data_IF_530337183492
#
_entry.id   IF_530337183492
#
_cell.length_a   1.000
_cell.length_b   1.000
_cell.length_c   1.000
_cell.angle_alpha   90.00
_cell.angle_beta   90.00
_cell.angle_gamma   90.00
#
_symmetry.space_group_name_H-M   'P 1'
#
loop_
_entity.id
_entity.type
_entity.pdbx_description
1 polymer ?
2 non-polymer ?
3 non-polymer ?
4 non-polymer ?
5 non-polymer ?
6 water ?
#
# COMPACT_ATOMS: atom_id res chain seq x y z
N UNK A 1 10.69 21.28 21.05
CA UNK A 1 12.08 21.26 21.43
C UNK A 1 12.23 20.60 22.78
N UNK A 2 12.46 19.29 22.77
CA UNK A 2 12.58 18.55 24.00
C UNK A 2 13.95 18.60 24.67
N UNK A 3 13.98 18.16 25.93
CA UNK A 3 15.21 18.15 26.67
C UNK A 3 15.49 16.75 27.20
N UNK A 4 16.68 16.54 27.73
CA UNK A 4 17.06 15.24 28.24
C UNK A 4 16.08 14.59 29.21
N UNK A 5 15.59 15.33 30.21
CA UNK A 5 14.68 14.73 31.18
C UNK A 5 13.37 14.23 30.58
N UNK A 6 12.71 15.04 29.76
CA UNK A 6 11.46 14.62 29.14
C UNK A 6 11.66 13.34 28.36
N UNK A 7 12.77 13.32 27.64
CA UNK A 7 13.12 12.19 26.82
C UNK A 7 13.41 10.96 27.67
N UNK A 8 14.03 11.17 28.84
CA UNK A 8 14.32 10.04 29.70
C UNK A 8 13.07 9.59 30.44
N UNK A 9 12.12 10.51 30.65
CA UNK A 9 10.88 10.17 31.33
C UNK A 9 10.03 9.28 30.44
N UNK A 10 10.08 9.53 29.14
CA UNK A 10 9.31 8.73 28.22
C UNK A 10 9.95 7.37 28.02
N UNK A 11 11.28 7.34 27.88
CA UNK A 11 11.95 6.07 27.71
C UNK A 11 11.86 5.22 28.98
N UNK A 12 11.76 5.87 30.13
CA UNK A 12 11.69 5.12 31.36
C UNK A 12 10.33 4.47 31.52
N UNK A 13 9.33 4.96 30.80
CA UNK A 13 8.01 4.38 30.90
C UNK A 13 7.74 3.35 29.81
N UNK A 14 8.72 3.14 28.93
CA UNK A 14 8.55 2.17 27.86
C UNK A 14 8.46 0.72 28.35
N UNK A 15 9.21 0.32 29.39
CA UNK A 15 9.14 -1.07 29.84
C UNK A 15 7.79 -1.35 30.45
N UNK A 16 7.18 -0.30 30.98
CA UNK A 16 5.86 -0.44 31.55
C UNK A 16 4.83 -0.53 30.44
N UNK A 17 5.18 0.03 29.29
CA UNK A 17 4.26 0.00 28.17
C UNK A 17 4.30 -1.29 27.39
N UNK A 18 5.47 -1.93 27.24
CA UNK A 18 5.49 -3.16 26.45
C UNK A 18 4.91 -4.36 27.17
N UNK A 19 4.86 -4.35 28.51
CA UNK A 19 4.31 -5.50 29.19
C UNK A 19 2.79 -5.45 29.31
N UNK A 20 2.21 -4.32 28.89
CA UNK A 20 0.77 -4.17 28.89
C UNK A 20 0.30 -4.23 27.44
N UNK A 21 1.28 -4.43 26.55
CA UNK A 21 1.07 -4.50 25.12
C UNK A 21 -0.38 -4.44 24.65
N UNK A 22 -1.08 -5.57 24.64
CA UNK A 22 -2.37 -5.65 23.96
C UNK A 22 -3.49 -4.99 24.74
N UNK A 23 -3.43 -5.10 26.06
CA UNK A 23 -4.44 -4.49 26.90
C UNK A 23 -4.48 -3.00 26.60
N UNK A 24 -3.30 -2.40 26.75
CA UNK A 24 -3.13 -0.98 26.51
C UNK A 24 -3.77 -0.55 25.19
N UNK A 25 -3.36 -1.16 24.10
CA UNK A 25 -3.91 -0.81 22.79
C UNK A 25 -5.43 -0.89 22.77
N UNK A 26 -6.00 -1.96 23.35
CA UNK A 26 -7.44 -2.11 23.37
C UNK A 26 -8.10 -0.99 24.13
N UNK A 27 -7.56 -0.67 25.30
CA UNK A 27 -8.12 0.42 26.07
C UNK A 27 -8.04 1.72 25.27
N UNK A 28 -6.95 1.93 24.55
CA UNK A 28 -6.84 3.16 23.78
C UNK A 28 -7.88 3.20 22.65
N UNK A 29 -8.03 2.13 21.88
CA UNK A 29 -9.01 2.19 20.82
C UNK A 29 -10.45 2.17 21.35
N UNK A 30 -10.69 1.55 22.50
CA UNK A 30 -12.05 1.52 23.02
C UNK A 30 -12.47 2.91 23.51
N UNK A 31 -11.50 3.66 23.98
CA UNK A 31 -11.78 5.00 24.45
C UNK A 31 -11.92 5.95 23.26
N UNK A 32 -11.16 5.70 22.20
CA UNK A 32 -11.23 6.54 21.02
C UNK A 32 -12.58 6.44 20.34
N UNK A 33 -12.94 5.22 19.96
CA UNK A 33 -14.20 4.99 19.29
C UNK A 33 -15.44 5.32 20.12
N UNK A 34 -15.33 5.35 21.44
CA UNK A 34 -16.47 5.69 22.27
C UNK A 34 -16.70 7.20 22.21
N UNK A 35 -15.64 7.98 22.42
CA UNK A 35 -15.76 9.43 22.43
C UNK A 35 -15.63 10.06 21.06
N UNK A 36 -15.04 9.35 20.10
CA UNK A 36 -14.88 9.92 18.79
C UNK A 36 -15.32 8.94 17.71
N UNK A 37 -16.56 8.46 17.80
CA UNK A 37 -17.08 7.48 16.85
C UNK A 37 -16.94 7.88 15.40
N UNK A 38 -16.88 9.18 15.12
CA UNK A 38 -16.75 9.59 13.74
C UNK A 38 -15.51 8.99 13.08
N UNK A 39 -14.54 8.54 13.89
CA UNK A 39 -13.35 7.96 13.31
C UNK A 39 -13.65 6.58 12.72
N UNK A 40 -14.84 6.04 12.99
CA UNK A 40 -15.21 4.75 12.40
C UNK A 40 -15.37 4.90 10.89
N UNK A 41 -15.51 6.16 10.42
CA UNK A 41 -15.68 6.43 9.00
C UNK A 41 -14.33 6.48 8.29
N UNK A 42 -13.24 6.38 9.06
CA UNK A 42 -11.91 6.42 8.49
C UNK A 42 -11.17 5.11 8.72
N UNK A 43 -11.31 4.50 9.89
CA UNK A 43 -10.65 3.23 10.14
C UNK A 43 -11.49 2.13 9.51
N UNK A 44 -10.90 0.96 9.28
CA UNK A 44 -11.64 -0.14 8.69
C UNK A 44 -12.53 -0.79 9.74
N UNK A 45 -13.84 -0.84 9.52
CA UNK A 45 -14.72 -1.44 10.50
C UNK A 45 -15.25 -2.79 10.02
N UNK A 46 -14.74 -3.27 8.90
CA UNK A 46 -15.23 -4.55 8.42
C UNK A 46 -15.05 -5.68 9.42
N UNK A 47 -16.06 -6.55 9.49
CA UNK A 47 -16.01 -7.67 10.40
C UNK A 47 -15.01 -8.72 9.93
N UNK A 48 -14.43 -8.49 8.76
CA UNK A 48 -13.46 -9.39 8.18
C UNK A 48 -12.03 -8.98 8.50
N UNK A 49 -11.82 -7.80 9.12
CA UNK A 49 -10.46 -7.36 9.42
C UNK A 49 -9.77 -8.17 10.51
N UNK A 50 -8.42 -8.12 10.58
CA UNK A 50 -7.73 -8.91 11.58
C UNK A 50 -7.12 -8.07 12.70
N UNK A 51 -7.22 -6.75 12.59
CA UNK A 51 -6.70 -5.88 13.64
C UNK A 51 -5.23 -5.54 13.54
N UNK A 52 -4.59 -5.79 12.40
CA UNK A 52 -3.18 -5.46 12.33
C UNK A 52 -2.93 -3.99 12.15
N UNK A 53 -3.71 -3.32 11.30
CA UNK A 53 -3.50 -1.90 11.10
C UNK A 53 -3.61 -1.12 12.41
N UNK A 54 -4.53 -1.51 13.29
CA UNK A 54 -4.67 -0.81 14.56
C UNK A 54 -3.44 -1.03 15.41
N UNK A 55 -3.05 -2.29 15.52
CA UNK A 55 -1.90 -2.66 16.31
C UNK A 55 -0.63 -1.95 15.89
N UNK A 56 -0.43 -1.82 14.58
CA UNK A 56 0.77 -1.18 14.07
C UNK A 56 0.79 0.31 14.33
N UNK A 57 -0.37 0.94 14.18
CA UNK A 57 -0.47 2.37 14.42
C UNK A 57 -0.08 2.71 15.85
N UNK A 58 -0.71 2.04 16.81
CA UNK A 58 -0.42 2.30 18.21
C UNK A 58 1.02 1.97 18.57
N UNK A 59 1.53 0.84 18.09
CA UNK A 59 2.90 0.51 18.42
C UNK A 59 3.85 1.52 17.83
N UNK A 60 3.56 2.01 16.63
CA UNK A 60 4.47 2.99 16.07
C UNK A 60 4.47 4.27 16.90
N UNK A 61 3.32 4.70 17.41
CA UNK A 61 3.32 5.92 18.20
C UNK A 61 4.14 5.74 19.47
N UNK A 62 4.08 4.56 20.07
CA UNK A 62 4.82 4.32 21.28
C UNK A 62 6.32 4.25 21.03
N UNK A 63 6.69 3.56 19.95
CA UNK A 63 8.10 3.40 19.63
C UNK A 63 8.72 4.65 19.03
N UNK A 64 7.94 5.39 18.23
CA UNK A 64 8.48 6.59 17.61
C UNK A 64 8.56 7.72 18.62
N UNK A 65 7.49 7.94 19.37
CA UNK A 65 7.48 9.00 20.35
C UNK A 65 8.58 8.84 21.41
N UNK A 66 8.90 7.61 21.79
CA UNK A 66 9.93 7.43 22.80
C UNK A 66 11.34 7.55 22.25
N UNK A 67 11.52 7.50 20.93
CA UNK A 67 12.85 7.67 20.39
C UNK A 67 12.81 8.79 19.36
N UNK A 68 12.10 9.86 19.75
CA UNK A 68 11.96 11.01 18.90
C UNK A 68 13.31 11.69 18.68
N UNK A 69 14.27 11.53 19.59
CA UNK A 69 15.58 12.12 19.36
C UNK A 69 16.23 11.52 18.12
N UNK A 70 16.05 10.20 17.94
CA UNK A 70 16.63 9.53 16.79
C UNK A 70 15.68 9.52 15.60
N UNK A 71 14.89 10.60 15.47
CA UNK A 71 13.95 10.67 14.37
C UNK A 71 14.63 10.47 13.03
N UNK A 72 15.79 11.07 12.79
CA UNK A 72 16.55 10.87 11.55
C UNK A 72 16.43 9.45 11.00
N UNK A 73 16.66 8.44 11.81
CA UNK A 73 16.58 7.08 11.30
C UNK A 73 15.15 6.63 11.02
N UNK A 74 14.17 7.35 11.56
CA UNK A 74 12.78 6.95 11.34
C UNK A 74 12.14 7.57 10.12
N UNK A 75 12.78 8.55 9.50
CA UNK A 75 12.18 9.22 8.35
C UNK A 75 11.74 8.34 7.20
N UNK A 76 12.38 7.22 6.92
CA UNK A 76 11.90 6.41 5.79
C UNK A 76 10.60 5.73 6.15
N UNK A 77 10.41 5.43 7.43
CA UNK A 77 9.16 4.81 7.85
C UNK A 77 8.08 5.88 7.99
N UNK A 78 8.51 7.11 8.29
CA UNK A 78 7.56 8.19 8.42
C UNK A 78 7.01 8.54 7.06
N UNK A 79 7.85 8.47 6.03
CA UNK A 79 7.41 8.79 4.69
C UNK A 79 6.39 7.77 4.21
N UNK A 80 6.66 6.50 4.46
CA UNK A 80 5.73 5.47 4.04
C UNK A 80 4.38 5.63 4.72
N UNK A 81 4.37 5.99 6.00
CA UNK A 81 3.10 6.16 6.70
C UNK A 81 2.44 7.47 6.29
N UNK A 82 3.23 8.51 6.07
CA UNK A 82 2.63 9.76 5.68
C UNK A 82 1.94 9.63 4.33
N UNK A 83 2.52 8.86 3.39
CA UNK A 83 1.89 8.71 2.09
C UNK A 83 0.55 8.01 2.23
N UNK A 84 0.49 7.01 3.10
CA UNK A 84 -0.74 6.27 3.31
C UNK A 84 -1.81 7.11 4.00
N UNK A 85 -1.41 7.94 4.96
CA UNK A 85 -2.35 8.79 5.67
C UNK A 85 -3.05 9.74 4.72
N UNK A 86 -2.30 10.19 3.73
CA UNK A 86 -2.79 11.11 2.72
C UNK A 86 -3.99 10.53 1.96
N UNK A 87 -4.04 9.21 1.79
CA UNK A 87 -5.19 8.62 1.11
C UNK A 87 -6.38 8.62 2.06
N UNK A 88 -6.10 8.45 3.35
CA UNK A 88 -7.16 8.45 4.35
C UNK A 88 -7.47 9.88 4.78
N UNK A 89 -6.83 10.87 4.14
CA UNK A 89 -7.07 12.26 4.48
C UNK A 89 -6.93 12.55 5.97
N UNK A 90 -5.85 12.09 6.58
CA UNK A 90 -5.66 12.36 7.99
C UNK A 90 -5.40 13.85 8.18
N UNK A 91 -5.93 14.45 9.25
CA UNK A 91 -5.73 15.87 9.44
C UNK A 91 -5.16 16.21 10.81
N UNK A 92 -4.74 17.45 11.00
CA UNK A 92 -4.11 17.86 12.25
C UNK A 92 -5.05 17.76 13.44
N UNK A 93 -6.35 17.98 13.22
CA UNK A 93 -7.30 17.88 14.31
C UNK A 93 -7.34 16.45 14.83
N UNK A 94 -7.21 15.47 13.92
CA UNK A 94 -7.24 14.08 14.35
C UNK A 94 -6.01 13.72 15.16
N UNK A 95 -4.89 14.40 14.93
CA UNK A 95 -3.73 14.10 15.73
C UNK A 95 -4.00 14.56 17.16
N UNK A 96 -4.78 15.62 17.32
CA UNK A 96 -5.10 16.11 18.65
C UNK A 96 -5.96 15.08 19.37
N UNK A 97 -6.89 14.49 18.65
CA UNK A 97 -7.76 13.47 19.19
C UNK A 97 -6.97 12.25 19.63
N UNK A 98 -6.07 11.77 18.77
CA UNK A 98 -5.28 10.61 19.14
C UNK A 98 -4.38 10.92 20.33
N UNK A 99 -3.96 12.19 20.45
CA UNK A 99 -3.10 12.58 21.55
C UNK A 99 -3.86 12.60 22.87
N UNK A 100 -5.12 13.07 22.84
CA UNK A 100 -5.93 13.12 24.04
C UNK A 100 -6.24 11.72 24.55
N UNK A 101 -6.49 10.79 23.63
CA UNK A 101 -6.81 9.43 24.01
C UNK A 101 -5.58 8.68 24.46
N UNK A 102 -4.41 9.05 23.94
CA UNK A 102 -3.22 8.36 24.36
C UNK A 102 -2.88 8.72 25.79
N UNK A 103 -2.87 10.02 26.10
CA UNK A 103 -2.56 10.44 27.44
C UNK A 103 -3.65 10.04 28.43
N UNK A 104 -4.92 10.08 28.00
CA UNK A 104 -5.97 9.69 28.92
C UNK A 104 -5.89 8.21 29.23
N UNK A 105 -5.48 7.41 28.25
CA UNK A 105 -5.35 5.99 28.51
C UNK A 105 -4.19 5.75 29.46
N UNK A 106 -3.06 6.44 29.25
CA UNK A 106 -1.93 6.26 30.14
C UNK A 106 -2.32 6.58 31.57
N UNK A 107 -3.05 7.67 31.74
CA UNK A 107 -3.48 8.05 33.07
C UNK A 107 -4.42 6.99 33.60
N UNK A 108 -5.52 6.75 32.88
CA UNK A 108 -6.47 5.74 33.31
C UNK A 108 -5.83 4.40 33.65
N UNK A 109 -4.88 3.93 32.85
CA UNK A 109 -4.27 2.65 33.15
C UNK A 109 -3.22 2.69 34.24
N UNK A 110 -2.48 3.80 34.39
CA UNK A 110 -1.42 3.78 35.40
C UNK A 110 -1.43 4.88 36.43
N UNK A 111 -2.03 6.02 36.11
CA UNK A 111 -2.03 7.11 37.07
C UNK A 111 -0.58 7.48 37.39
N UNK A 112 0.18 7.83 36.35
CA UNK A 112 1.60 8.10 36.45
C UNK A 112 1.93 9.47 37.02
N UNK A 113 0.95 10.32 37.28
CA UNK A 113 1.30 11.62 37.77
C UNK A 113 1.46 12.55 36.58
N UNK A 114 1.40 13.85 36.84
CA UNK A 114 1.48 14.82 35.77
C UNK A 114 2.81 14.85 35.03
N UNK A 115 3.93 14.74 35.72
CA UNK A 115 5.21 14.78 35.05
C UNK A 115 5.30 13.81 33.89
N UNK A 116 4.92 12.55 34.11
CA UNK A 116 4.97 11.56 33.06
C UNK A 116 4.04 11.89 31.91
N UNK A 117 2.80 12.28 32.22
CA UNK A 117 1.83 12.60 31.19
C UNK A 117 2.24 13.83 30.39
N UNK A 118 2.93 14.78 31.03
CA UNK A 118 3.37 15.96 30.33
C UNK A 118 4.48 15.58 29.36
N UNK A 119 5.39 14.74 29.82
CA UNK A 119 6.47 14.30 28.97
C UNK A 119 5.93 13.62 27.73
N UNK A 120 5.02 12.67 27.94
CA UNK A 120 4.44 11.96 26.81
C UNK A 120 3.68 12.90 25.90
N UNK A 121 3.12 13.98 26.46
CA UNK A 121 2.38 14.90 25.63
C UNK A 121 3.31 15.72 24.76
N UNK A 122 4.52 15.99 25.27
CA UNK A 122 5.49 16.76 24.50
C UNK A 122 6.16 15.90 23.44
N UNK A 123 6.49 14.65 23.78
CA UNK A 123 7.12 13.78 22.80
C UNK A 123 6.15 13.43 21.68
N UNK A 124 4.89 13.17 22.03
CA UNK A 124 3.89 12.84 21.03
C UNK A 124 3.69 14.04 20.11
N UNK A 125 3.56 15.21 20.74
CA UNK A 125 3.35 16.42 19.98
C UNK A 125 4.43 16.63 18.94
N UNK A 126 5.69 16.43 19.32
CA UNK A 126 6.75 16.60 18.35
C UNK A 126 6.59 15.60 17.21
N UNK A 127 6.24 14.38 17.56
CA UNK A 127 6.04 13.35 16.56
C UNK A 127 4.86 13.67 15.67
N UNK A 128 3.77 14.18 16.26
CA UNK A 128 2.62 14.49 15.44
C UNK A 128 2.90 15.64 14.50
N UNK A 129 3.74 16.58 14.92
CA UNK A 129 4.07 17.68 14.05
C UNK A 129 4.90 17.22 12.87
N UNK A 130 5.73 16.19 13.05
CA UNK A 130 6.53 15.69 11.94
C UNK A 130 5.63 15.14 10.84
N UNK A 131 4.63 14.38 11.23
CA UNK A 131 3.69 13.82 10.25
C UNK A 131 2.81 14.89 9.65
N UNK A 132 2.36 15.83 10.46
CA UNK A 132 1.50 16.87 9.93
C UNK A 132 2.23 17.71 8.90
N UNK A 133 3.50 17.99 9.15
CA UNK A 133 4.27 18.80 8.22
C UNK A 133 4.48 18.09 6.89
N UNK A 134 4.88 16.82 6.91
CA UNK A 134 5.11 16.09 5.68
C UNK A 134 3.82 15.81 4.92
N UNK A 135 2.73 15.59 5.66
CA UNK A 135 1.47 15.31 5.00
C UNK A 135 0.89 16.57 4.41
N UNK A 136 1.28 17.73 4.95
CA UNK A 136 0.80 18.98 4.39
C UNK A 136 1.51 19.26 3.08
N UNK A 137 2.78 18.84 3.00
CA UNK A 137 3.54 19.00 1.77
C UNK A 137 2.96 18.13 0.69
N UNK A 138 2.64 16.87 1.04
CA UNK A 138 2.08 15.96 0.06
C UNK A 138 0.72 16.41 -0.42
N UNK A 139 -0.14 16.91 0.48
CA UNK A 139 -1.44 17.37 0.05
C UNK A 139 -1.26 18.52 -0.91
N UNK A 140 -0.28 19.38 -0.62
CA UNK A 140 -0.02 20.52 -1.48
C UNK A 140 0.51 20.09 -2.84
N UNK A 141 1.38 19.07 -2.86
CA UNK A 141 1.93 18.58 -4.11
C UNK A 141 0.84 18.00 -4.98
N UNK A 142 -0.09 17.27 -4.33
CA UNK A 142 -1.18 16.64 -5.05
C UNK A 142 -2.17 17.65 -5.62
N UNK A 143 -2.39 18.77 -4.92
CA UNK A 143 -3.33 19.77 -5.43
C UNK A 143 -2.69 20.74 -6.42
N UNK A 144 -1.35 20.78 -6.45
CA UNK A 144 -0.63 21.67 -7.35
C UNK A 144 -0.47 21.07 -8.74
N UNK A 145 -0.31 19.74 -8.83
CA UNK A 145 -0.16 19.08 -10.13
C UNK A 145 -1.34 19.40 -11.04
N UNK A 146 -1.16 19.12 -12.33
CA UNK A 146 -2.25 19.32 -13.27
C UNK A 146 -3.22 18.16 -13.08
N UNK A 147 -4.52 18.42 -13.01
CA UNK A 147 -5.47 17.35 -12.80
C UNK A 147 -5.49 16.91 -11.34
N UNK A 148 -4.72 17.59 -10.50
CA UNK A 148 -4.67 17.22 -9.10
C UNK A 148 -5.80 17.84 -8.29
N UNK A 149 -6.02 17.37 -7.07
CA UNK A 149 -7.09 17.93 -6.28
C UNK A 149 -6.88 17.74 -4.79
N UNK A 150 -7.61 18.53 -4.02
CA UNK A 150 -7.56 18.46 -2.58
C UNK A 150 -8.72 17.61 -2.05
N UNK A 151 -8.47 16.77 -1.06
CA UNK A 151 -9.55 15.98 -0.52
C UNK A 151 -9.97 14.80 -1.35
N UNK A 152 -11.28 14.73 -1.51
CA UNK A 152 -11.95 13.68 -2.22
C UNK A 152 -12.54 14.23 -3.54
N UNK A 153 -12.56 13.46 -4.62
CA UNK A 153 -13.12 13.95 -5.89
C UNK A 153 -14.07 12.88 -6.43
N UNK A 154 -15.16 13.25 -7.09
CA UNK A 154 -16.07 12.22 -7.54
C UNK A 154 -15.63 11.61 -8.87
N UNK A 155 -15.72 10.28 -8.99
CA UNK A 155 -15.33 9.64 -10.23
C UNK A 155 -16.38 8.61 -10.63
N UNK A 156 -16.81 8.64 -11.89
CA UNK A 156 -17.79 7.67 -12.33
C UNK A 156 -17.13 6.36 -12.81
N UNK A 157 -17.75 5.21 -12.51
CA UNK A 157 -17.19 3.96 -13.00
C UNK A 157 -17.60 3.86 -14.46
N UNK A 158 -16.66 4.03 -15.39
CA UNK A 158 -17.05 3.98 -16.79
C UNK A 158 -16.87 2.61 -17.43
N UNK A 159 -16.22 1.65 -16.76
CA UNK A 159 -16.06 0.32 -17.32
C UNK A 159 -15.75 -0.71 -16.26
N UNK A 160 -16.42 -1.85 -16.34
CA UNK A 160 -16.22 -2.93 -15.38
C UNK A 160 -15.84 -4.17 -16.18
N UNK A 161 -14.60 -4.63 -16.07
CA UNK A 161 -14.19 -5.78 -16.85
C UNK A 161 -13.68 -6.93 -16.02
N UNK A 162 -14.24 -8.13 -16.21
CA UNK A 162 -13.76 -9.31 -15.49
C UNK A 162 -12.49 -9.81 -16.13
N UNK A 163 -11.35 -9.79 -15.42
CA UNK A 163 -10.14 -10.26 -16.06
C UNK A 163 -9.81 -11.72 -15.69
N UNK A 164 -10.50 -12.30 -14.69
CA UNK A 164 -10.31 -13.69 -14.31
C UNK A 164 -11.44 -14.07 -13.37
N UNK A 165 -11.44 -15.27 -12.79
CA UNK A 165 -12.54 -15.59 -11.91
C UNK A 165 -12.47 -14.78 -10.62
N UNK A 166 -11.29 -14.25 -10.28
CA UNK A 166 -11.18 -13.48 -9.05
C UNK A 166 -10.87 -12.01 -9.25
N UNK A 167 -10.43 -11.60 -10.44
CA UNK A 167 -10.10 -10.19 -10.57
C UNK A 167 -10.93 -9.46 -11.61
N UNK A 168 -11.38 -8.25 -11.26
CA UNK A 168 -12.19 -7.44 -12.17
C UNK A 168 -11.64 -6.03 -12.20
N UNK A 169 -11.41 -5.48 -13.39
CA UNK A 169 -10.88 -4.14 -13.44
C UNK A 169 -11.96 -3.06 -13.56
N UNK A 170 -11.69 -1.92 -12.94
CA UNK A 170 -12.64 -0.84 -13.00
C UNK A 170 -12.01 0.45 -13.54
N UNK A 171 -12.54 0.95 -14.66
CA UNK A 171 -12.03 2.19 -15.21
C UNK A 171 -12.78 3.34 -14.55
N UNK A 172 -12.07 4.40 -14.17
CA UNK A 172 -12.74 5.51 -13.50
C UNK A 172 -12.44 6.84 -14.17
N UNK A 173 -13.45 7.69 -14.33
CA UNK A 173 -13.23 8.99 -14.95
C UNK A 173 -13.90 10.10 -14.12
N UNK A 174 -13.22 11.22 -13.90
CA UNK A 174 -13.82 12.28 -13.09
C UNK A 174 -15.22 12.67 -13.55
N UNK A 175 -16.10 12.91 -12.58
CA UNK A 175 -17.44 13.32 -12.93
C UNK A 175 -17.41 14.74 -13.48
N UNK A 176 -16.37 15.49 -13.14
CA UNK A 176 -16.31 16.85 -13.65
C UNK A 176 -15.76 16.95 -15.07
N UNK A 177 -15.34 15.83 -15.68
CA UNK A 177 -14.84 15.87 -17.05
C UNK A 177 -13.51 16.60 -17.21
N UNK A 178 -12.77 16.73 -16.13
CA UNK A 178 -11.49 17.43 -16.23
C UNK A 178 -10.30 16.48 -16.23
N UNK A 179 -9.09 17.05 -16.27
CA UNK A 179 -7.88 16.24 -16.26
C UNK A 179 -7.63 15.59 -14.91
N UNK A 180 -6.94 14.44 -14.91
CA UNK A 180 -6.61 13.80 -13.64
C UNK A 180 -5.11 13.77 -13.43
N UNK A 181 -4.70 13.82 -12.17
CA UNK A 181 -3.29 13.84 -11.86
C UNK A 181 -2.50 12.67 -12.40
N UNK A 182 -1.22 12.95 -12.59
CA UNK A 182 -0.27 11.97 -13.05
C UNK A 182 0.23 11.26 -11.80
N UNK A 183 1.00 10.19 -11.95
CA UNK A 183 1.50 9.52 -10.78
C UNK A 183 2.74 8.72 -11.13
N UNK A 184 3.37 8.11 -10.13
CA UNK A 184 4.56 7.34 -10.38
C UNK A 184 4.23 5.84 -10.34
N UNK A 185 4.42 5.17 -11.47
CA UNK A 185 4.09 3.74 -11.54
C UNK A 185 4.46 3.01 -10.25
N UNK A 186 3.48 2.36 -9.65
CA UNK A 186 3.71 1.66 -8.41
C UNK A 186 2.91 2.32 -7.29
N UNK A 187 2.36 3.52 -7.56
CA UNK A 187 1.60 4.23 -6.55
C UNK A 187 0.15 3.77 -6.49
N UNK A 188 -0.63 4.25 -5.51
CA UNK A 188 -2.01 3.81 -5.38
C UNK A 188 -3.04 4.92 -5.22
N UNK A 189 -4.32 4.55 -5.29
CA UNK A 189 -5.38 5.52 -5.13
C UNK A 189 -6.12 5.24 -3.84
N UNK A 190 -6.76 6.27 -3.28
CA UNK A 190 -7.54 6.10 -2.08
C UNK A 190 -9.01 6.09 -2.50
N UNK A 191 -9.67 4.94 -2.36
CA UNK A 191 -11.06 4.84 -2.76
C UNK A 191 -12.03 4.87 -1.60
N UNK A 192 -12.78 5.95 -1.49
CA UNK A 192 -13.75 6.10 -0.41
C UNK A 192 -15.12 5.59 -0.84
N UNK A 193 -15.72 4.70 -0.04
CA UNK A 193 -17.01 4.15 -0.41
C UNK A 193 -17.98 4.08 0.76
N UNK A 194 -19.28 4.16 0.46
CA UNK A 194 -20.31 4.01 1.47
C UNK A 194 -21.67 3.77 0.83
N UNK A 195 -21.76 2.80 -0.08
CA UNK A 195 -23.06 2.44 -0.65
C UNK A 195 -24.09 2.38 0.47
N UNK A 196 -25.35 2.08 0.16
CA UNK A 196 -26.34 2.06 1.22
C UNK A 196 -26.30 0.89 2.17
N UNK A 197 -25.65 -0.21 1.83
CA UNK A 197 -25.61 -1.32 2.79
C UNK A 197 -24.50 -1.15 3.82
N UNK A 198 -23.53 -0.26 3.57
CA UNK A 198 -22.43 -0.07 4.50
C UNK A 198 -22.87 0.64 5.79
N UNK A 199 -22.48 0.13 6.94
CA UNK A 199 -22.79 0.78 8.20
C UNK A 199 -21.84 1.94 8.41
N UNK A 200 -20.69 1.86 7.73
CA UNK A 200 -19.70 2.90 7.85
C UNK A 200 -19.01 3.13 6.52
N UNK A 201 -18.40 4.31 6.39
CA UNK A 201 -17.69 4.60 5.16
C UNK A 201 -16.36 3.88 5.18
N UNK A 202 -16.05 3.13 4.13
CA UNK A 202 -14.78 2.44 4.11
C UNK A 202 -13.82 3.02 3.07
N UNK A 203 -12.54 3.05 3.41
CA UNK A 203 -11.51 3.56 2.53
C UNK A 203 -10.49 2.46 2.22
N UNK A 204 -10.23 2.19 0.93
CA UNK A 204 -9.27 1.16 0.57
C UNK A 204 -8.24 1.69 -0.42
N UNK A 205 -7.05 1.10 -0.46
CA UNK A 205 -6.02 1.55 -1.39
C UNK A 205 -5.88 0.60 -2.57
N UNK A 206 -6.05 1.12 -3.78
CA UNK A 206 -5.90 0.26 -4.95
C UNK A 206 -4.83 0.82 -5.88
N UNK A 207 -3.90 -0.03 -6.28
CA UNK A 207 -2.82 0.43 -7.14
C UNK A 207 -3.24 0.84 -8.53
N UNK A 208 -2.49 1.76 -9.12
CA UNK A 208 -2.79 2.16 -10.49
C UNK A 208 -2.11 1.17 -11.40
N UNK A 209 -2.87 0.70 -12.39
CA UNK A 209 -2.36 -0.36 -13.25
C UNK A 209 -1.80 0.00 -14.62
N UNK A 210 -1.81 1.26 -15.01
CA UNK A 210 -1.25 1.59 -16.33
C UNK A 210 -0.48 2.90 -16.24
N UNK A 211 0.18 3.24 -17.33
CA UNK A 211 0.90 4.48 -17.42
C UNK A 211 -0.10 5.62 -17.31
N UNK A 212 0.28 6.75 -16.74
CA UNK A 212 -0.69 7.83 -16.57
C UNK A 212 -1.10 8.42 -17.91
N UNK A 213 -2.37 8.84 -18.02
CA UNK A 213 -2.80 9.43 -19.29
C UNK A 213 -3.59 10.73 -19.09
N UNK A 214 -3.66 11.25 -17.85
CA UNK A 214 -4.37 12.49 -17.60
C UNK A 214 -5.87 12.47 -17.91
N UNK A 215 -6.45 11.29 -18.06
CA UNK A 215 -7.88 11.25 -18.37
C UNK A 215 -8.65 10.45 -17.34
N UNK A 216 -8.14 9.28 -16.98
CA UNK A 216 -8.82 8.46 -16.01
C UNK A 216 -7.87 7.45 -15.39
N UNK A 217 -8.38 6.59 -14.50
CA UNK A 217 -7.54 5.60 -13.87
C UNK A 217 -8.13 4.21 -14.02
N UNK A 218 -7.29 3.19 -13.89
CA UNK A 218 -7.80 1.84 -14.00
C UNK A 218 -7.29 0.97 -12.87
N UNK A 219 -8.21 0.53 -12.00
CA UNK A 219 -7.78 -0.31 -10.91
C UNK A 219 -8.27 -1.74 -11.09
N UNK A 220 -7.53 -2.70 -10.54
CA UNK A 220 -7.94 -4.09 -10.65
C UNK A 220 -8.09 -4.68 -9.26
N UNK A 221 -9.30 -5.13 -8.95
CA UNK A 221 -9.57 -5.67 -7.63
C UNK A 221 -9.77 -7.17 -7.56
N UNK A 222 -9.20 -7.79 -6.52
CA UNK A 222 -9.35 -9.23 -6.32
C UNK A 222 -10.49 -9.42 -5.34
N UNK A 223 -11.39 -10.35 -5.63
CA UNK A 223 -12.51 -10.55 -4.71
C UNK A 223 -12.09 -11.40 -3.54
N UNK A 224 -11.96 -10.77 -2.37
CA UNK A 224 -11.56 -11.50 -1.19
C UNK A 224 -12.76 -12.10 -0.50
N UNK A 225 -12.76 -13.41 -0.28
CA UNK A 225 -13.89 -14.03 0.40
C UNK A 225 -14.28 -13.32 1.70
N UNK A 226 -15.47 -12.73 1.75
CA UNK A 226 -15.90 -12.03 2.95
C UNK A 226 -15.43 -10.58 2.99
N UNK A 227 -14.61 -10.18 2.03
CA UNK A 227 -14.13 -8.80 2.01
C UNK A 227 -15.27 -7.83 1.74
N UNK A 228 -15.38 -6.78 2.54
CA UNK A 228 -16.46 -5.85 2.35
C UNK A 228 -16.36 -5.07 1.05
N UNK A 229 -15.36 -4.20 0.91
CA UNK A 229 -15.25 -3.44 -0.32
C UNK A 229 -15.04 -4.25 -1.61
N UNK A 230 -14.19 -5.29 -1.63
CA UNK A 230 -14.02 -5.99 -2.89
C UNK A 230 -15.28 -6.72 -3.33
N UNK A 231 -16.08 -7.24 -2.40
CA UNK A 231 -17.29 -7.91 -2.80
C UNK A 231 -18.34 -6.91 -3.26
N UNK A 232 -18.36 -5.69 -2.72
CA UNK A 232 -19.34 -4.72 -3.21
C UNK A 232 -18.96 -4.32 -4.62
N UNK A 233 -17.67 -4.11 -4.86
CA UNK A 233 -17.24 -3.73 -6.20
C UNK A 233 -17.50 -4.83 -7.21
N UNK A 234 -17.41 -6.09 -6.77
CA UNK A 234 -17.62 -7.17 -7.69
C UNK A 234 -19.08 -7.56 -7.86
N UNK A 235 -19.86 -7.46 -6.80
CA UNK A 235 -21.23 -7.92 -6.96
C UNK A 235 -22.29 -6.84 -7.06
N UNK A 236 -22.01 -5.63 -6.61
CA UNK A 236 -23.05 -4.62 -6.68
C UNK A 236 -22.67 -3.39 -7.49
N UNK A 237 -21.40 -2.98 -7.46
CA UNK A 237 -21.03 -1.79 -8.21
C UNK A 237 -21.28 -1.95 -9.70
N UNK A 238 -21.76 -0.88 -10.33
CA UNK A 238 -22.03 -0.98 -11.75
C UNK A 238 -21.53 0.21 -12.51
N UNK A 239 -21.31 0.01 -13.80
CA UNK A 239 -20.90 1.13 -14.60
C UNK A 239 -21.97 2.21 -14.48
N UNK A 240 -21.59 3.39 -14.03
CA UNK A 240 -22.57 4.44 -13.86
C UNK A 240 -22.55 4.94 -12.43
N UNK A 241 -22.12 4.07 -11.52
CA UNK A 241 -22.05 4.45 -10.12
C UNK A 241 -20.89 5.42 -9.86
N UNK A 242 -21.00 6.23 -8.81
CA UNK A 242 -19.95 7.19 -8.51
C UNK A 242 -19.28 6.93 -7.18
N UNK A 243 -17.96 6.93 -7.16
CA UNK A 243 -17.22 6.72 -5.92
C UNK A 243 -16.30 7.91 -5.69
N UNK A 244 -15.74 8.07 -4.50
CA UNK A 244 -14.86 9.20 -4.29
C UNK A 244 -13.40 8.77 -4.27
N UNK A 245 -12.52 9.57 -4.88
CA UNK A 245 -11.11 9.21 -4.91
C UNK A 245 -10.23 10.27 -4.29
N UNK A 246 -9.10 9.84 -3.76
CA UNK A 246 -8.14 10.77 -3.21
C UNK A 246 -6.90 10.65 -4.11
N UNK A 247 -6.26 11.76 -4.44
CA UNK A 247 -5.10 11.72 -5.33
C UNK A 247 -4.10 10.58 -5.07
N UNK A 248 -3.30 10.25 -6.10
CA UNK A 248 -2.35 9.14 -6.00
C UNK A 248 -1.20 9.43 -5.05
N UNK A 249 -0.89 8.46 -4.21
CA UNK A 249 0.19 8.62 -3.25
C UNK A 249 0.99 7.33 -3.14
N UNK A 250 2.01 7.28 -2.29
CA UNK A 250 2.76 6.04 -2.18
C UNK A 250 4.25 6.26 -2.35
N UNK A 251 5.07 5.56 -1.57
CA UNK A 251 6.51 5.71 -1.67
C UNK A 251 7.15 4.59 -2.48
N UNK A 252 6.34 3.64 -2.94
CA UNK A 252 6.86 2.55 -3.74
C UNK A 252 6.57 2.78 -5.21
N UNK A 253 7.61 3.10 -5.97
CA UNK A 253 7.42 3.31 -7.39
C UNK A 253 8.68 3.00 -8.17
N UNK A 254 8.56 2.91 -9.49
CA UNK A 254 9.73 2.59 -10.29
C UNK A 254 10.48 3.82 -10.76
N UNK A 255 11.78 3.87 -10.50
CA UNK A 255 12.56 5.01 -10.95
C UNK A 255 13.83 4.49 -11.62
N UNK A 256 13.79 4.35 -12.95
CA UNK A 256 14.92 3.82 -13.68
C UNK A 256 15.25 4.65 -14.91
N UNK A 257 16.44 4.46 -15.47
CA UNK A 257 16.77 5.17 -16.69
C UNK A 257 16.40 4.24 -17.84
N UNK A 258 16.74 4.62 -19.07
CA UNK A 258 16.38 3.76 -20.19
C UNK A 258 17.26 2.53 -20.25
N UNK A 259 18.48 2.66 -19.75
CA UNK A 259 19.39 1.52 -19.80
C UNK A 259 19.40 0.71 -18.51
N UNK A 260 18.46 0.96 -17.61
CA UNK A 260 18.42 0.20 -16.38
C UNK A 260 17.57 -1.06 -16.55
N UNK A 261 18.19 -2.23 -16.59
CA UNK A 261 17.39 -3.46 -16.63
C UNK A 261 16.43 -3.52 -15.45
N UNK A 262 15.21 -4.02 -15.67
CA UNK A 262 14.23 -4.09 -14.60
C UNK A 262 13.58 -5.45 -14.51
N UNK A 263 13.27 -5.89 -13.29
CA UNK A 263 12.61 -7.16 -13.12
C UNK A 263 11.35 -6.94 -12.29
N UNK A 264 10.21 -7.41 -12.77
CA UNK A 264 8.98 -7.21 -12.05
C UNK A 264 8.43 -8.54 -11.56
N UNK A 265 8.53 -8.77 -10.25
CA UNK A 265 8.09 -10.01 -9.65
C UNK A 265 6.75 -9.85 -8.94
N UNK A 266 5.80 -10.77 -9.17
CA UNK A 266 4.51 -10.61 -8.51
C UNK A 266 3.68 -11.88 -8.43
N UNK A 267 2.83 -11.95 -7.42
CA UNK A 267 1.97 -13.10 -7.24
C UNK A 267 0.51 -12.66 -7.16
N UNK A 268 -0.35 -13.19 -8.03
CA UNK A 268 -1.75 -12.84 -7.97
C UNK A 268 -2.06 -11.39 -8.29
N UNK A 269 -2.89 -10.76 -7.45
CA UNK A 269 -3.26 -9.38 -7.70
C UNK A 269 -2.13 -8.41 -7.38
N UNK A 270 -1.04 -8.94 -6.80
CA UNK A 270 0.12 -8.11 -6.49
C UNK A 270 0.77 -7.61 -7.76
N UNK A 271 0.26 -8.06 -8.90
CA UNK A 271 0.80 -7.63 -10.17
C UNK A 271 0.27 -6.26 -10.57
N UNK A 272 -0.68 -5.69 -9.81
CA UNK A 272 -1.24 -4.42 -10.23
C UNK A 272 -0.26 -3.27 -10.38
N UNK A 273 0.61 -2.98 -9.40
CA UNK A 273 1.63 -1.95 -9.59
C UNK A 273 2.61 -2.34 -10.70
N UNK A 274 2.88 -3.64 -10.86
CA UNK A 274 3.79 -4.08 -11.91
C UNK A 274 3.22 -3.76 -13.30
N UNK A 275 1.89 -3.85 -13.46
CA UNK A 275 1.30 -3.55 -14.75
C UNK A 275 1.54 -2.09 -15.09
N UNK A 276 1.41 -1.20 -14.11
CA UNK A 276 1.66 0.20 -14.38
C UNK A 276 3.12 0.39 -14.77
N UNK A 277 4.01 -0.37 -14.13
CA UNK A 277 5.42 -0.28 -14.45
C UNK A 277 5.73 -0.85 -15.83
N UNK A 278 5.09 -1.97 -16.19
CA UNK A 278 5.36 -2.56 -17.49
C UNK A 278 4.81 -1.67 -18.60
N UNK A 279 3.62 -1.11 -18.38
CA UNK A 279 3.05 -0.24 -19.38
C UNK A 279 3.92 0.98 -19.60
N UNK A 280 4.49 1.50 -18.51
CA UNK A 280 5.36 2.65 -18.60
C UNK A 280 6.63 2.33 -19.37
N UNK A 281 7.19 1.15 -19.14
CA UNK A 281 8.42 0.81 -19.84
C UNK A 281 8.15 0.57 -21.31
N UNK A 282 7.03 -0.08 -21.60
CA UNK A 282 6.72 -0.34 -22.98
C UNK A 282 6.46 0.94 -23.76
N UNK A 283 5.69 1.86 -23.19
CA UNK A 283 5.42 3.08 -23.92
C UNK A 283 6.67 3.93 -24.04
N UNK A 284 7.68 3.69 -23.21
CA UNK A 284 8.89 4.51 -23.33
C UNK A 284 9.93 3.87 -24.22
N UNK A 285 9.65 2.67 -24.73
CA UNK A 285 10.60 2.01 -25.59
C UNK A 285 11.83 1.55 -24.83
N UNK A 286 11.68 1.29 -23.53
CA UNK A 286 12.80 0.84 -22.72
C UNK A 286 13.75 -0.04 -23.51
N UNK A 287 15.05 0.30 -23.54
CA UNK A 287 15.97 -0.54 -24.32
C UNK A 287 16.59 -1.67 -23.51
N UNK A 288 16.76 -1.52 -22.19
CA UNK A 288 17.37 -2.59 -21.41
C UNK A 288 16.41 -3.74 -21.13
N UNK A 289 16.95 -4.88 -20.75
CA UNK A 289 16.15 -6.05 -20.47
C UNK A 289 15.02 -5.82 -19.48
N UNK A 290 13.86 -6.40 -19.76
CA UNK A 290 12.73 -6.26 -18.85
C UNK A 290 12.15 -7.63 -18.61
N UNK A 291 12.10 -8.05 -17.35
CA UNK A 291 11.57 -9.35 -17.02
C UNK A 291 10.23 -9.26 -16.30
N UNK A 292 9.36 -10.22 -16.58
CA UNK A 292 8.06 -10.26 -15.95
C UNK A 292 7.87 -11.63 -15.33
N UNK A 293 8.14 -11.75 -14.04
CA UNK A 293 7.96 -13.04 -13.40
C UNK A 293 6.68 -13.03 -12.58
N UNK A 294 5.73 -13.92 -12.91
CA UNK A 294 4.47 -13.90 -12.19
C UNK A 294 4.03 -15.28 -11.76
N UNK A 295 3.36 -15.36 -10.61
CA UNK A 295 2.85 -16.61 -10.12
C UNK A 295 1.36 -16.49 -9.83
N UNK A 296 0.57 -17.38 -10.39
CA UNK A 296 -0.86 -17.35 -10.13
C UNK A 296 -1.24 -18.73 -9.63
N UNK A 297 -2.40 -18.89 -8.99
CA UNK A 297 -2.74 -20.21 -8.51
C UNK A 297 -3.01 -21.16 -9.67
N UNK A 298 -3.76 -20.69 -10.66
CA UNK A 298 -4.09 -21.50 -11.81
C UNK A 298 -4.50 -20.61 -12.98
N UNK A 299 -5.00 -21.20 -14.06
CA UNK A 299 -5.37 -20.39 -15.20
C UNK A 299 -6.70 -19.69 -15.01
N UNK A 300 -7.56 -20.27 -14.18
CA UNK A 300 -8.87 -19.67 -13.93
C UNK A 300 -8.77 -18.32 -13.26
N UNK A 301 -7.83 -18.24 -12.32
CA UNK A 301 -7.61 -17.08 -11.52
C UNK A 301 -6.55 -16.13 -12.06
N UNK A 302 -5.78 -16.57 -13.07
CA UNK A 302 -4.73 -15.73 -13.64
C UNK A 302 -5.30 -14.62 -14.50
N UNK A 303 -4.99 -13.37 -14.17
CA UNK A 303 -5.50 -12.26 -14.95
C UNK A 303 -4.42 -11.50 -15.70
N UNK A 304 -4.82 -10.71 -16.69
CA UNK A 304 -3.91 -9.89 -17.48
C UNK A 304 -2.79 -10.60 -18.23
N UNK A 305 -2.86 -11.90 -18.48
CA UNK A 305 -1.78 -12.54 -19.23
C UNK A 305 -1.73 -12.05 -20.67
N UNK A 306 -2.88 -11.69 -21.25
CA UNK A 306 -2.89 -11.21 -22.62
C UNK A 306 -2.31 -9.80 -22.75
N UNK A 307 -2.58 -8.94 -21.77
CA UNK A 307 -2.07 -7.58 -21.82
C UNK A 307 -0.56 -7.58 -21.66
N UNK A 308 -0.07 -8.38 -20.72
CA UNK A 308 1.35 -8.48 -20.47
C UNK A 308 2.08 -8.97 -21.70
N UNK A 309 1.43 -9.85 -22.47
CA UNK A 309 2.07 -10.37 -23.68
C UNK A 309 2.21 -9.29 -24.74
N UNK A 310 1.13 -8.58 -25.01
CA UNK A 310 1.19 -7.53 -26.01
C UNK A 310 2.15 -6.43 -25.59
N UNK A 311 2.25 -6.14 -24.29
CA UNK A 311 3.17 -5.10 -23.88
C UNK A 311 4.61 -5.55 -24.03
N UNK A 312 4.91 -6.80 -23.65
CA UNK A 312 6.29 -7.24 -23.78
C UNK A 312 6.66 -7.34 -25.25
N UNK A 313 5.72 -7.70 -26.10
CA UNK A 313 6.04 -7.78 -27.51
C UNK A 313 6.51 -6.45 -28.02
N UNK A 314 6.01 -5.36 -27.45
CA UNK A 314 6.42 -4.05 -27.91
C UNK A 314 7.80 -3.67 -27.39
N UNK A 315 8.36 -4.44 -26.45
CA UNK A 315 9.68 -4.09 -25.94
C UNK A 315 10.80 -4.82 -26.69
N UNK A 316 12.01 -4.23 -26.73
CA UNK A 316 13.13 -4.86 -27.44
C UNK A 316 13.70 -6.08 -26.73
N UNK A 317 13.98 -5.95 -25.43
CA UNK A 317 14.52 -7.07 -24.66
C UNK A 317 13.51 -7.42 -23.53
N UNK A 318 12.60 -8.37 -23.77
CA UNK A 318 11.60 -8.71 -22.78
C UNK A 318 11.52 -10.21 -22.55
N UNK A 319 11.39 -10.63 -21.28
CA UNK A 319 11.28 -12.04 -21.01
C UNK A 319 10.21 -12.27 -19.95
N UNK A 320 9.23 -13.13 -20.25
CA UNK A 320 8.18 -13.38 -19.27
C UNK A 320 8.18 -14.83 -18.83
N UNK A 321 7.89 -15.08 -17.55
CA UNK A 321 7.84 -16.45 -17.05
C UNK A 321 6.69 -16.58 -16.06
N UNK A 322 5.78 -17.52 -16.27
CA UNK A 322 4.67 -17.64 -15.34
C UNK A 322 4.66 -18.97 -14.61
N UNK A 323 4.36 -18.96 -13.31
CA UNK A 323 4.29 -20.18 -12.53
C UNK A 323 2.89 -20.39 -12.01
N UNK A 324 2.28 -21.54 -12.30
CA UNK A 324 0.97 -21.81 -11.77
C UNK A 324 1.14 -22.74 -10.57
N UNK A 325 0.82 -22.29 -9.36
CA UNK A 325 1.01 -23.15 -8.20
C UNK A 325 0.19 -24.42 -8.21
N UNK A 326 -1.01 -24.39 -8.79
CA UNK A 326 -1.81 -25.59 -8.77
C UNK A 326 -2.58 -25.76 -10.06
N UNK A 327 -1.87 -25.96 -11.17
CA UNK A 327 -2.51 -26.04 -12.48
C UNK A 327 -3.61 -27.08 -12.56
N UNK A 328 -4.72 -26.71 -13.21
CA UNK A 328 -5.80 -27.66 -13.38
C UNK A 328 -5.52 -28.52 -14.60
N UNK A 329 -6.30 -29.59 -14.81
CA UNK A 329 -6.07 -30.44 -15.97
C UNK A 329 -6.21 -29.61 -17.23
N UNK A 330 -7.25 -28.79 -17.30
CA UNK A 330 -7.43 -27.95 -18.46
C UNK A 330 -6.23 -27.03 -18.68
N UNK A 331 -5.63 -26.53 -17.61
CA UNK A 331 -4.48 -25.66 -17.73
C UNK A 331 -3.33 -26.39 -18.37
N UNK A 332 -3.11 -27.63 -17.98
CA UNK A 332 -2.03 -28.42 -18.53
C UNK A 332 -2.27 -28.73 -20.00
N UNK A 333 -3.54 -28.85 -20.41
CA UNK A 333 -3.86 -29.14 -21.79
C UNK A 333 -3.76 -27.91 -22.69
N UNK A 334 -3.76 -26.73 -22.08
CA UNK A 334 -3.66 -25.51 -22.86
C UNK A 334 -2.22 -25.03 -22.89
N UNK A 335 -1.43 -25.39 -21.90
CA UNK A 335 -0.03 -24.96 -21.87
C UNK A 335 0.10 -23.44 -21.84
N UNK A 336 -0.69 -22.75 -21.01
CA UNK A 336 -0.57 -21.31 -20.97
C UNK A 336 0.36 -20.86 -19.84
N UNK A 337 1.17 -21.77 -19.31
CA UNK A 337 2.11 -21.42 -18.27
C UNK A 337 3.45 -22.12 -18.48
N UNK A 338 4.49 -21.53 -17.86
CA UNK A 338 5.83 -22.02 -18.03
C UNK A 338 6.23 -23.11 -17.06
N UNK A 339 6.11 -22.84 -15.77
CA UNK A 339 6.46 -23.84 -14.78
C UNK A 339 5.36 -24.02 -13.74
N UNK A 340 5.30 -25.17 -13.09
CA UNK A 340 4.28 -25.34 -12.09
C UNK A 340 4.89 -25.39 -10.70
N UNK A 341 4.19 -24.83 -9.72
CA UNK A 341 4.71 -24.81 -8.37
C UNK A 341 5.10 -23.40 -7.98
N UNK A 342 5.91 -23.28 -6.93
CA UNK A 342 6.33 -21.98 -6.46
C UNK A 342 7.33 -21.32 -7.36
N UNK A 343 7.44 -20.00 -7.22
CA UNK A 343 8.34 -19.26 -8.04
C UNK A 343 9.79 -19.53 -7.68
N UNK A 344 10.41 -20.45 -8.41
CA UNK A 344 11.79 -20.79 -8.15
C UNK A 344 12.70 -20.14 -9.18
N UNK A 345 13.08 -18.88 -8.92
CA UNK A 345 13.96 -18.16 -9.83
C UNK A 345 15.27 -18.90 -10.05
N UNK A 346 15.78 -19.52 -8.99
CA UNK A 346 17.03 -20.23 -9.07
C UNK A 346 17.08 -21.26 -10.19
N UNK A 347 15.92 -21.63 -10.73
CA UNK A 347 15.92 -22.60 -11.80
C UNK A 347 15.52 -21.98 -13.12
N UNK A 348 15.62 -20.66 -13.20
CA UNK A 348 15.27 -20.08 -14.46
C UNK A 348 16.40 -20.24 -15.45
N UNK A 349 16.12 -19.95 -16.71
CA UNK A 349 17.16 -20.07 -17.70
C UNK A 349 18.04 -18.83 -17.73
N UNK A 350 19.03 -18.77 -16.86
CA UNK A 350 19.91 -17.62 -16.86
C UNK A 350 19.59 -16.67 -15.72
N UNK A 351 20.63 -16.27 -14.99
CA UNK A 351 20.40 -15.37 -13.88
C UNK A 351 20.61 -13.92 -14.28
N UNK A 352 20.43 -13.02 -13.31
CA UNK A 352 20.61 -11.62 -13.60
C UNK A 352 21.97 -11.19 -13.13
N UNK A 353 22.93 -11.36 -14.02
CA UNK A 353 24.30 -10.98 -13.70
C UNK A 353 24.50 -9.48 -13.84
N UNK A 354 23.42 -8.72 -14.02
CA UNK A 354 23.57 -7.29 -14.15
C UNK A 354 23.45 -6.57 -12.81
N UNK A 355 24.57 -6.09 -12.26
CA UNK A 355 24.56 -5.40 -10.98
C UNK A 355 23.67 -4.17 -10.97
N UNK A 356 23.40 -3.59 -12.12
CA UNK A 356 22.56 -2.42 -12.17
C UNK A 356 21.07 -2.77 -12.28
N UNK A 357 20.71 -4.05 -12.32
CA UNK A 357 19.31 -4.39 -12.44
C UNK A 357 18.52 -4.02 -11.19
N UNK A 358 17.29 -3.52 -11.38
CA UNK A 358 16.45 -3.16 -10.26
C UNK A 358 15.29 -4.14 -10.18
N UNK A 359 14.94 -4.58 -8.96
CA UNK A 359 13.87 -5.56 -8.83
C UNK A 359 12.69 -5.02 -8.02
N UNK A 360 11.48 -5.18 -8.54
CA UNK A 360 10.31 -4.75 -7.79
C UNK A 360 9.53 -5.99 -7.43
N UNK A 361 9.03 -6.06 -6.20
CA UNK A 361 8.31 -7.24 -5.76
C UNK A 361 6.95 -6.87 -5.17
N UNK A 362 5.93 -7.70 -5.37
CA UNK A 362 4.63 -7.43 -4.79
C UNK A 362 3.71 -8.64 -4.78
N UNK A 363 3.47 -9.14 -3.57
CA UNK A 363 2.61 -10.29 -3.35
C UNK A 363 2.37 -10.40 -1.86
N UNK A 364 2.02 -11.58 -1.34
CA UNK A 364 1.89 -11.70 0.10
C UNK A 364 3.27 -11.64 0.76
N UNK A 365 3.32 -11.46 2.08
CA UNK A 365 4.58 -11.37 2.77
C UNK A 365 5.47 -12.59 2.61
N UNK A 366 4.94 -13.80 2.77
CA UNK A 366 5.78 -14.96 2.61
C UNK A 366 6.36 -15.02 1.21
N UNK A 367 5.55 -14.67 0.20
CA UNK A 367 6.01 -14.70 -1.19
C UNK A 367 7.15 -13.73 -1.43
N UNK A 368 7.03 -12.52 -0.90
CA UNK A 368 8.06 -11.53 -1.10
C UNK A 368 9.33 -11.84 -0.31
N UNK A 369 9.21 -12.45 0.86
CA UNK A 369 10.42 -12.75 1.61
C UNK A 369 11.15 -13.95 1.02
N UNK A 370 10.39 -14.83 0.37
CA UNK A 370 10.93 -16.03 -0.23
C UNK A 370 11.62 -15.73 -1.54
N UNK A 371 11.07 -14.74 -2.20
CA UNK A 371 11.55 -14.33 -3.50
C UNK A 371 12.66 -13.27 -3.36
N UNK A 372 12.64 -12.50 -2.29
CA UNK A 372 13.68 -11.51 -2.12
C UNK A 372 14.94 -12.17 -1.58
N UNK A 373 14.76 -13.25 -0.80
CA UNK A 373 15.91 -13.94 -0.24
C UNK A 373 16.59 -14.79 -1.31
N UNK A 374 15.83 -15.20 -2.33
CA UNK A 374 16.42 -15.95 -3.42
C UNK A 374 17.34 -15.00 -4.17
N UNK A 375 16.86 -13.76 -4.35
CA UNK A 375 17.65 -12.77 -5.06
C UNK A 375 18.93 -12.45 -4.31
N UNK A 376 18.91 -12.24 -3.00
CA UNK A 376 20.21 -11.94 -2.43
C UNK A 376 21.07 -13.18 -2.38
N UNK A 377 20.49 -14.37 -2.32
CA UNK A 377 21.33 -15.55 -2.31
C UNK A 377 22.05 -15.66 -3.64
N UNK A 378 21.48 -15.05 -4.69
CA UNK A 378 22.09 -15.09 -6.00
C UNK A 378 23.10 -13.95 -6.18
N UNK A 379 23.20 -13.09 -5.17
CA UNK A 379 24.17 -12.01 -5.25
C UNK A 379 23.56 -10.62 -5.39
N UNK A 380 22.23 -10.52 -5.54
CA UNK A 380 21.61 -9.20 -5.69
C UNK A 380 21.69 -8.35 -4.44
N UNK A 381 22.22 -7.14 -4.58
CA UNK A 381 22.30 -6.28 -3.41
C UNK A 381 20.91 -5.92 -2.95
N UNK A 382 20.78 -5.68 -1.65
CA UNK A 382 19.50 -5.36 -1.05
C UNK A 382 18.97 -4.01 -1.49
N UNK A 383 19.86 -3.05 -1.79
CA UNK A 383 19.38 -1.74 -2.19
C UNK A 383 18.82 -1.73 -3.61
N UNK A 384 18.91 -2.85 -4.31
CA UNK A 384 18.38 -2.94 -5.66
C UNK A 384 17.03 -3.64 -5.65
N UNK A 385 16.59 -4.08 -4.46
CA UNK A 385 15.33 -4.78 -4.35
C UNK A 385 14.28 -3.87 -3.74
N UNK A 386 13.12 -3.76 -4.38
CA UNK A 386 12.10 -2.90 -3.84
C UNK A 386 10.81 -3.67 -3.73
N UNK A 387 10.00 -3.40 -2.70
CA UNK A 387 8.76 -4.14 -2.55
C UNK A 387 7.67 -3.38 -1.82
N UNK A 388 6.42 -3.86 -1.92
CA UNK A 388 5.30 -3.21 -1.25
C UNK A 388 4.27 -4.20 -0.71
N UNK A 389 3.79 -3.96 0.51
CA UNK A 389 2.78 -4.85 1.07
C UNK A 389 1.38 -4.30 0.91
N UNK A 390 0.41 -5.18 0.64
CA UNK A 390 -0.96 -4.74 0.53
C UNK A 390 -1.64 -4.76 1.91
N UNK A 391 -0.82 -4.90 2.95
CA UNK A 391 -1.29 -4.90 4.33
C UNK A 391 -0.28 -4.07 5.12
N UNK A 392 -0.24 -4.09 6.45
CA UNK A 392 0.77 -3.33 7.17
C UNK A 392 2.18 -3.63 6.67
N UNK A 393 3.11 -2.69 6.86
CA UNK A 393 4.44 -2.89 6.37
C UNK A 393 5.29 -3.85 7.18
N UNK A 394 5.87 -4.82 6.46
CA UNK A 394 6.74 -5.80 7.07
C UNK A 394 8.18 -5.69 6.51
N UNK A 395 9.06 -6.56 7.06
CA UNK A 395 10.49 -6.57 6.69
C UNK A 395 11.23 -7.89 6.60
N UNK A 396 11.94 -8.14 5.48
CA UNK A 396 12.80 -9.30 5.51
C UNK A 396 14.07 -8.94 4.81
X LIG B 1 -11.93 -6.36 4.34
X LIG B 1 -10.98 -5.36 4.84
X LIG B 1 -13.23 -6.62 4.98
X LIG B 1 -11.27 -7.75 4.13
X LIG B 1 -9.88 -7.98 4.03
X LIG B 1 -9.87 -9.40 3.51
X LIG B 1 -8.58 -9.94 3.19
X LIG B 1 -10.63 -10.57 4.23
X LIG B 1 -11.58 -11.11 3.28
X LIG B 1 -9.55 -11.51 4.59
X LIG B 1 -9.88 -12.85 4.70
X LIG B 1 -8.57 -11.30 3.46
X LIG B 1 -7.20 -11.68 3.57
X LIG B 1 -6.51 -12.63 2.78
X LIG B 1 -5.28 -12.78 3.10
X LIG B 1 -5.04 -11.91 4.14
X LIG B 1 -3.90 -11.63 4.90
X LIG B 1 -2.74 -12.25 4.69
X LIG B 1 -3.99 -10.69 5.92
X LIG B 1 -5.17 -10.03 6.13
X LIG B 1 -6.38 -10.27 5.43
X LIG B 1 -6.16 -11.26 4.43
X LIG B 1 -6.14 -4.93 -3.60
X LIG B 1 -6.46 -5.21 -4.91
X LIG B 1 -7.32 -6.05 -5.20
X LIG B 1 -5.77 -4.55 -5.92
X LIG B 1 -4.77 -3.58 -5.73
X LIG B 1 -4.23 -3.04 -6.75
X LIG B 1 -4.46 -3.31 -4.42
X LIG B 1 -3.43 -2.35 -4.19
X LIG B 1 -3.10 -2.09 -2.82
X LIG B 1 -2.07 -1.16 -2.49
X LIG B 1 -1.70 -0.84 -1.17
X LIG B 1 -0.56 0.16 -0.93
X LIG B 1 -2.39 -1.49 -0.08
X LIG B 1 -2.08 -1.19 1.39
X LIG B 1 -3.41 -2.40 -0.34
X LIG B 1 -3.78 -2.73 -1.68
X LIG B 1 -4.82 -3.70 -2.07
X LIG B 1 -5.14 -3.99 -3.38
X LIG B 1 -5.47 -4.33 -1.01
X LIG B 1 -6.80 -3.74 -0.75
X LIG B 1 -6.64 -2.32 -0.47
X LIG B 1 -7.54 -4.30 0.37
X LIG B 1 -6.97 -5.17 1.32
X LIG B 1 -8.88 -4.81 -0.01
X LIG B 1 -9.67 -4.12 -0.99
X LIG B 1 -9.62 -5.37 1.12
X LIG B 1 -10.93 -5.17 0.80
X LIG B 1 -12.18 -5.68 1.41
X LIG B 1 -13.21 -4.80 0.99
X LIG B 1 -12.35 -6.97 0.72
X LIG B 1 -12.09 -6.34 2.81
X LIG C 1 -2.12 3.39 9.66
X LIG C 1 1.39 5.26 12.49
X LIG C 1 -1.57 8.95 13.67
X LIG C 1 -5.14 6.95 11.14
X LIG C 1 -0.88 3.60 10.31
X LIG C 1 0.21 2.61 10.34
X LIG C 1 1.14 3.12 11.18
X LIG C 1 0.67 4.42 11.62
X LIG C 1 2.45 2.44 11.59
X LIG C 1 0.35 1.33 9.48
X LIG C 1 1.12 1.70 8.22
X LIG C 1 1.19 0.59 7.19
X LIG C 1 0.13 0.19 6.72
X LIG C 1 2.26 0.40 6.63
X LIG C 1 0.91 6.48 12.98
X LIG C 1 1.67 7.36 13.86
X LIG C 1 0.83 8.36 14.23
X LIG C 1 -0.45 8.09 13.57
X LIG C 1 3.06 7.08 14.42
X LIG C 1 1.00 9.39 15.21
X LIG C 1 1.96 10.47 15.32
X LIG C 1 -2.77 8.76 12.99
X LIG C 1 -3.95 9.63 13.19
X LIG C 1 -4.97 9.04 12.54
X LIG C 1 -4.41 7.82 11.91
X LIG C 1 -4.02 10.93 14.03
X LIG C 1 -6.25 9.61 12.39
X LIG C 1 -7.50 9.21 13.01
X LIG C 1 -4.59 5.88 10.45
X LIG C 1 -5.38 4.97 9.63
X LIG C 1 -4.56 3.96 9.23
X LIG C 1 -3.23 4.24 9.78
X LIG C 1 -6.86 5.10 9.28
X LIG C 1 -4.99 2.78 8.36
X LIG C 1 -5.52 1.65 9.22
X LIG C 1 -6.78 1.03 8.64
X LIG C 1 -6.79 0.72 7.44
X LIG C 1 -7.69 0.70 9.42
X LIG C 1 -0.58 4.72 11.07
X LIG C 1 -0.38 6.95 12.74
X LIG C 1 -3.05 7.68 12.14
X LIG C 1 -3.26 5.46 10.51
X LIG C 1 -1.71 6.34 11.38
X LIG D 1 -14.73 2.69 8.22
X LIG E 1 -3.09 -13.31 -11.56
X LIG F 1 -7.48 -3.23 11.32
#
# INVERSE_FOLDING_TARGET
MLDAQTIATVKATIPLLVETGPKLTAHFYDRMFTHNPELKEIFNMSNQRNGDQREALFNAIAAYASNIENLPALLPAVEKIAQKHTSFQIKPEQYNIVGEHLLATLDEMFSPGQEVLDAWGKAYGVLANVFINREAEIYNENASKAGGWEGTRDFRIVAKTPRSALITSFELEPVDGGAVAEYRPGQYLGVWLKPEGFPHQEIRQYSLTRKPDGKGYRIAVKREEGGQVSNWLHNHANVGDVVKLVAPAGDFFMAVADDTPVTLISAGVGQTPMLAMLDTLAKAGHTAQVNWFHAAENGDVHAFADEVKELGQSLPRFTAHTWYRQPSEADRAKGQFDSEGLMDLSKLEGAFSDPTMQFYLCGPVGFMQFTAKQLVDLGVKQENIHYECFGPHKVL
FAD PA O1A O2A O5B C5B C4B O4B C3B O3B C2B O2B C1B N9A C8A N7A C5A C6A N6A N1A C2A N3A C4A N1 C2 O2 N3 C4 O4 C4X N5 C5X C6 C7 C7M C8 C8M C9 C9A N10 C10 C1' C2' O2' C3' O3' C4' O4' C5' O5' P O1P O2P O3P
HEM CHA CHB CHC CHD C1A C2A C3A C4A CMA CAA CBA CGA O1A O2A C1B C2B C3B C4B CMB CAB CBB C1C C2C C3C C4C CMC CAC CBC C1D C2D C3D C4D CMD CAD CBD CGD O1D O2D NA NB NC ND FE
NA NA
NA NA
CL CL
#
